data_IF_565205086097
#
_entry.id   IF_565205086097
#
_cell.length_a   1.000
_cell.length_b   1.000
_cell.length_c   1.000
_cell.angle_alpha   90.00
_cell.angle_beta   90.00
_cell.angle_gamma   90.00
#
_symmetry.space_group_name_H-M   'P 1'
#
loop_
_entity.id
_entity.type
_entity.pdbx_description
1 polymer ?
#
# COMPACT_ATOMS: atom_id res chain seq x y z
N UNK A 1 3.12 -4.75 -14.61
CA UNK A 1 3.26 -5.09 -13.17
C UNK A 1 2.27 -5.78 -12.69
N UNK A 2 0.58 -5.94 -12.30
CA UNK A 2 -0.34 -6.36 -11.93
C UNK A 2 -0.49 -7.66 -12.41
N UNK A 3 -1.07 -7.33 -14.18
CA UNK A 3 -1.42 -8.61 -14.90
C UNK A 3 0.18 -9.72 -14.67
N UNK A 4 1.33 -9.02 -14.45
CA UNK A 4 2.58 -9.95 -14.52
C UNK A 4 2.19 -11.04 -13.72
N UNK A 5 2.30 -10.24 -12.12
CA UNK A 5 2.05 -11.61 -11.25
C UNK A 5 0.18 -12.56 -11.29
N UNK A 6 0.04 -11.98 -11.45
CA UNK A 6 -0.94 -13.07 -12.35
C UNK A 6 -0.97 -13.66 -13.41
N UNK A 7 -0.34 -13.90 -14.21
CA UNK A 7 -0.17 -14.35 -15.04
C UNK A 7 1.11 -15.52 -14.97
N UNK A 8 1.95 -15.23 -13.89
CA UNK A 8 2.58 -15.97 -13.32
C UNK A 8 2.35 -16.78 -12.13
N UNK A 9 1.09 -16.71 -11.61
CA UNK A 9 0.82 -17.32 -10.83
C UNK A 9 -0.79 -18.96 -11.45
N UNK A 10 -1.25 -18.03 -12.45
CA UNK A 10 -1.87 -18.85 -13.45
C UNK A 10 -1.20 -19.65 -14.08
N UNK A 11 0.25 -19.44 -15.07
CA UNK A 11 1.18 -19.97 -15.63
C UNK A 11 2.09 -21.28 -14.37
N UNK A 12 1.72 -20.97 -13.40
CA UNK A 12 1.83 -22.11 -12.20
C UNK A 12 0.87 -22.89 -11.91
N UNK A 13 -0.32 -22.67 -12.28
CA UNK A 13 -1.72 -23.65 -12.04
C UNK A 13 -2.16 -23.08 -10.92
N UNK A 14 -2.00 -22.04 -10.90
CA UNK A 14 -2.57 -21.56 -9.31
C UNK A 14 -4.12 -20.83 -10.02
N UNK A 15 -5.08 -21.03 -8.89
CA UNK A 15 -6.56 -20.72 -9.81
C UNK A 15 -6.59 -18.83 -8.80
N UNK A 16 -6.55 -18.18 -9.37
CA UNK A 16 -6.74 -16.39 -8.69
C UNK A 16 -7.74 -16.43 -7.64
N UNK A 17 -8.33 -16.20 -6.57
CA UNK A 17 -9.02 -15.91 -5.96
C UNK A 17 -9.37 -15.02 -5.43
N UNK A 18 -8.53 -13.82 -5.27
CA UNK A 18 -8.28 -12.31 -4.90
C UNK A 18 -7.42 -11.77 -4.68
N UNK A 19 -7.69 -10.38 -5.65
CA UNK A 19 -6.35 -9.41 -5.72
C UNK A 19 -6.92 -8.41 -5.21
N UNK A 20 -6.35 -7.81 -3.41
CA UNK A 20 -6.18 -6.55 -3.54
C UNK A 20 -5.18 -5.84 -2.79
N UNK A 21 -5.21 -4.53 -3.40
CA UNK A 21 -4.45 -3.38 -2.94
C UNK A 21 -4.14 -3.11 -1.76
N UNK A 22 -2.95 -3.06 -1.01
CA UNK A 22 -2.80 -2.70 0.39
C UNK A 22 -1.77 -1.29 0.21
N UNK A 23 -1.93 -0.63 1.20
CA UNK A 23 -1.33 0.18 1.54
C UNK A 23 -1.31 2.12 0.38
N UNK A 24 -2.84 1.98 0.55
CA UNK A 24 -2.95 3.08 -0.42
C UNK A 24 -2.68 4.60 0.47
N UNK A 25 -2.63 4.78 1.75
CA UNK A 25 -2.59 5.65 2.22
C UNK A 25 -0.58 6.01 2.60
N UNK A 26 -0.01 5.18 2.42
CA UNK A 26 1.61 5.40 2.51
C UNK A 26 1.90 6.04 1.14
N UNK A 27 1.18 6.50 0.13
CA UNK A 27 1.38 6.80 -0.83
C UNK A 27 1.48 9.04 -0.35
N UNK A 28 0.49 9.35 -0.04
CA UNK A 28 0.44 11.11 0.44
C UNK A 28 1.50 10.45 1.53
N UNK A 29 1.73 9.72 2.51
CA UNK A 29 2.84 9.86 4.06
C UNK A 29 4.37 9.54 3.26
N UNK A 30 4.60 9.00 2.30
CA UNK A 30 5.76 8.81 1.67
C UNK A 30 6.54 10.31 1.23
N UNK A 31 5.03 10.74 0.48
CA UNK A 31 5.42 11.61 -0.41
C UNK A 31 5.53 13.11 0.25
N UNK A 32 4.74 13.40 1.87
CA UNK A 32 4.94 14.34 3.02
C UNK A 32 6.30 13.88 3.62
N UNK A 33 6.52 12.70 3.71
CA UNK A 33 7.93 12.43 4.23
C UNK A 33 9.14 12.97 3.35
N UNK A 34 9.01 12.49 1.93
CA UNK A 34 10.21 12.60 1.36
C UNK A 34 10.16 14.10 0.51
N UNK A 35 8.90 15.08 0.88
CA UNK A 35 9.13 16.61 0.05
C UNK A 35 9.00 17.52 1.48
N UNK A 36 8.97 16.80 3.03
CA UNK A 36 8.91 17.93 4.07
C UNK A 36 9.88 17.69 4.81
N UNK A 37 11.00 16.36 4.93
CA UNK A 37 11.97 15.74 5.33
C UNK A 37 13.22 15.29 4.94
N UNK A 38 13.51 15.07 3.32
CA UNK A 38 14.30 15.11 2.70
C UNK A 38 14.65 13.33 3.47
N UNK A 39 14.39 12.99 4.13
CA UNK A 39 15.07 11.30 5.08
C UNK A 39 14.47 10.59 4.80
N UNK A 40 15.20 9.20 4.33
CA UNK A 40 14.74 8.10 4.40
C UNK A 40 14.34 6.79 5.97
N UNK A 41 14.60 7.92 6.77
CA UNK A 41 14.07 6.75 8.20
C UNK A 41 13.14 8.62 8.97
N UNK A 42 12.19 7.90 10.03
CA UNK A 42 11.48 8.43 10.99
C UNK A 42 11.61 8.54 11.91
N UNK A 43 11.89 9.91 12.47
CA UNK A 43 12.59 10.40 13.91
C UNK A 43 11.00 9.67 14.69
N UNK A 44 11.57 9.65 16.15
CA UNK A 44 10.11 8.78 17.27
C UNK A 44 8.99 10.22 16.86
N UNK A 45 9.03 11.46 17.10
CA UNK A 45 7.73 12.59 17.44
C UNK A 45 7.33 11.95 15.51
N UNK A 46 7.79 12.19 14.35
CA UNK A 46 7.13 11.59 13.40
C UNK A 46 6.43 11.00 13.34
N UNK A 47 7.30 9.57 13.74
CA UNK A 47 6.10 8.46 14.09
C UNK A 47 4.76 8.44 14.78
N UNK A 48 5.04 9.75 15.80
CA UNK A 48 4.01 9.59 16.75
C UNK A 48 3.04 10.75 15.68
N UNK A 49 3.35 11.59 14.97
CA UNK A 49 2.13 12.54 14.44
C UNK A 49 1.74 11.24 13.07
N UNK A 50 2.33 10.52 12.33
CA UNK A 50 2.32 9.84 11.18
C UNK A 50 1.31 8.96 11.86
N UNK A 51 1.49 8.18 12.45
CA UNK A 51 0.32 6.70 13.62
C UNK A 51 -1.00 7.72 13.70
N UNK A 52 -0.89 9.24 14.34
CA UNK A 52 -2.47 9.94 14.03
C UNK A 52 -2.72 9.90 13.06
N UNK A 53 -1.73 10.89 12.22
CA UNK A 53 -2.48 10.79 10.91
C UNK A 53 -2.95 9.76 9.87
N UNK A 54 -2.57 8.95 10.33
CA UNK A 54 -3.08 7.14 9.63
C UNK A 54 -3.93 7.30 10.07
N UNK A 55 -3.94 7.08 11.64
CA UNK A 55 -5.59 6.60 12.15
C UNK A 55 -6.75 7.40 11.63
N UNK A 56 -6.32 8.76 11.64
CA UNK A 56 -7.45 10.17 11.40
C UNK A 56 -7.69 9.80 9.82
N UNK A 57 -7.09 9.41 8.99
CA UNK A 57 -7.31 9.22 7.75
C UNK A 57 -7.49 7.91 7.20
N UNK A 58 -7.29 7.10 7.70
CA UNK A 58 -7.81 5.19 8.13
C UNK A 58 -9.06 5.21 7.44
N UNK A 59 -10.15 5.98 8.07
CA UNK A 59 -11.82 5.55 7.41
C UNK A 59 -11.99 6.19 5.73
N UNK A 60 -10.95 7.25 5.64
CA UNK A 60 -10.88 7.85 4.04
C UNK A 60 -10.03 7.30 3.47
N UNK A 61 -9.45 6.31 3.74
CA UNK A 61 -8.65 4.87 2.39
C UNK A 61 -9.65 4.71 1.78
N UNK A 62 -10.80 4.02 2.17
CA UNK A 62 -11.87 3.53 1.54
C UNK A 62 -12.49 4.40 0.13
N UNK A 63 -12.62 5.24 0.24
CA UNK A 63 -12.95 6.66 -0.91
C UNK A 63 -11.89 6.50 -1.71
N UNK A 64 -9.97 6.70 -1.76
CA UNK A 64 -9.51 7.05 -2.02
C UNK A 64 -9.11 6.48 -3.75
N UNK A 65 -9.22 7.12 -4.54
CA UNK A 65 -9.58 6.23 -5.65
C UNK A 65 -7.75 6.06 -6.42
N UNK A 66 -6.73 6.29 -5.56
CA UNK A 66 -5.85 5.89 -6.11
C UNK A 66 -4.86 4.43 -5.23
N UNK A 67 -4.23 3.92 -6.06
CA UNK A 67 -3.72 2.58 -6.08
C UNK A 67 -2.63 2.75 -4.89
N UNK A 68 -2.71 1.11 -4.11
CA UNK A 68 -1.86 0.80 -2.93
C UNK A 68 -0.52 0.88 -3.63
N UNK A 69 0.18 1.01 -2.69
CA UNK A 69 1.63 0.40 -2.79
C UNK A 69 2.48 -0.77 -2.97
N UNK A 70 1.17 -1.86 -2.64
CA UNK A 70 1.67 -3.52 -2.65
C UNK A 70 0.36 -3.72 -3.39
N UNK A 71 0.61 -4.95 -3.90
CA UNK A 71 -0.50 -5.72 -4.26
C UNK A 71 -0.60 -7.55 -3.83
N UNK A 72 -1.49 -7.42 -3.19
CA UNK A 72 -1.66 -8.89 -2.19
C UNK A 72 -2.53 -9.90 -3.61
N UNK A 73 -2.18 -10.95 -3.90
CA UNK A 73 -2.59 -11.84 -4.79
C UNK A 73 -3.19 -13.11 -3.46
N UNK A 74 -4.23 -13.33 -3.68
CA UNK A 74 -4.68 -14.90 -3.09
C UNK A 74 -4.93 -15.72 -4.30
N UNK A 75 -4.32 -16.71 -4.06
CA UNK A 75 -4.37 -17.98 -5.30
C UNK A 75 -4.33 -19.43 -4.45
N UNK A 76 -5.45 -20.24 -5.27
CA UNK A 76 -5.33 -21.63 -4.54
C UNK A 76 -5.20 -22.50 -5.52
N UNK A 77 -4.43 -23.41 -4.83
CA UNK A 77 -3.70 -24.95 -5.88
C UNK A 77 -4.85 -26.17 -5.72
#
# INVERSE_FOLDING_TARGET
MRRSSAAALAGAGFELSSCRDFNRFSRPVWWLNGKLLGRRALGRVQLKILNALVTFLRPFDRFLPWRGLGLVVVARR
#
